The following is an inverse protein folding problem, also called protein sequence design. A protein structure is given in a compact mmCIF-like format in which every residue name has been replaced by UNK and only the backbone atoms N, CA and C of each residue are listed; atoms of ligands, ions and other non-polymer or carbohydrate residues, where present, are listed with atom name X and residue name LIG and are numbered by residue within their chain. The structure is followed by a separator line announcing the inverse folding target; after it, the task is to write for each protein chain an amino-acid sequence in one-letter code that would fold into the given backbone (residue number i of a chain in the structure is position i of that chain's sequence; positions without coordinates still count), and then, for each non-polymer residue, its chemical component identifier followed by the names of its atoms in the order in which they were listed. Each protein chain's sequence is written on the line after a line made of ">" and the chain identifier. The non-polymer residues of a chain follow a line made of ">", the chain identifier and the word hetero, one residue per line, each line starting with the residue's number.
data_IF_336845298006
#
_entry.id   IF_336845298006
#
_cell.length_a   1.000
_cell.length_b   1.000
_cell.length_c   1.000
_cell.angle_alpha   90.00
_cell.angle_beta   90.00
_cell.angle_gamma   90.00
#
_symmetry.space_group_name_H-M   'P 1'
#
loop_
_entity.id
_entity.type
_entity.pdbx_description
1 polymer ?
#
# COMPACT_ATOMS: atom_id res chain seq x y z
N UNK A 1 -51.93 -9.29 21.64
CA UNK A 1 -51.54 -8.05 20.64
C UNK A 1 -50.21 -7.60 20.89
N UNK A 2 -49.02 -7.98 19.91
CA UNK A 2 -47.98 -7.37 20.24
C UNK A 2 -47.91 -6.11 20.36
N UNK A 3 -46.90 -5.76 21.52
CA UNK A 3 -46.57 -4.52 21.87
C UNK A 3 -46.17 -3.54 20.10
N UNK A 4 -46.56 -2.33 20.50
CA UNK A 4 -46.00 -1.99 19.17
C UNK A 4 -44.44 -1.73 19.33
N UNK A 5 -43.67 -1.36 20.61
CA UNK A 5 -42.26 -1.28 20.84
C UNK A 5 -41.90 -2.90 20.29
N UNK A 6 -42.07 -3.96 19.92
CA UNK A 6 -41.58 -4.79 19.59
C UNK A 6 -41.55 -4.70 18.34
N UNK A 7 -42.40 -4.48 17.60
CA UNK A 7 -41.98 -3.62 15.84
C UNK A 7 -41.29 -2.74 15.09
N UNK A 8 -41.09 -2.18 16.14
CA UNK A 8 -40.36 -1.01 16.32
C UNK A 8 -38.86 -1.87 16.13
N UNK A 9 -38.07 -2.19 17.68
CA UNK A 9 -37.29 -2.80 17.75
C UNK A 9 -36.64 -3.61 16.71
N UNK A 10 -37.64 -4.55 16.12
CA UNK A 10 -37.77 -5.80 14.64
C UNK A 10 -37.54 -4.87 13.56
N UNK A 11 -37.79 -3.84 13.31
CA UNK A 11 -37.46 -3.02 12.20
C UNK A 11 -36.00 -1.86 12.06
N UNK A 12 -35.83 -1.79 13.46
CA UNK A 12 -34.42 -1.27 13.44
C UNK A 12 -33.35 -2.41 13.61
N UNK A 13 -33.64 -3.77 13.96
CA UNK A 13 -32.43 -4.83 13.51
C UNK A 13 -32.33 -4.82 12.39
N UNK A 14 -33.76 -5.03 11.29
CA UNK A 14 -33.45 -5.03 9.93
C UNK A 14 -32.66 -4.51 9.49
N UNK A 15 -32.76 -3.42 9.75
CA UNK A 15 -32.60 -1.72 8.70
C UNK A 15 -30.88 -1.96 9.50
N UNK A 16 -30.18 -2.23 10.65
CA UNK A 16 -28.91 -1.87 10.71
C UNK A 16 -28.65 -3.48 10.09
N UNK A 17 -28.87 -4.21 10.17
CA UNK A 17 -28.26 -5.68 9.32
C UNK A 17 -28.20 -5.12 7.92
N UNK A 18 -29.36 -4.45 7.42
CA UNK A 18 -29.26 -4.18 5.63
C UNK A 18 -28.20 -3.39 5.17
N UNK A 19 -28.20 -2.29 6.25
CA UNK A 19 -26.64 -1.11 6.23
C UNK A 19 -25.78 -1.67 6.62
N UNK A 20 -25.80 -2.61 7.52
CA UNK A 20 -24.15 -3.60 7.18
C UNK A 20 -23.76 -4.12 6.47
N UNK A 21 -24.77 -5.05 5.83
CA UNK A 21 -24.46 -6.14 5.00
C UNK A 21 -24.36 -4.79 3.60
N UNK A 22 -24.92 -4.37 3.13
CA UNK A 22 -24.59 -3.17 1.89
C UNK A 22 -23.61 -2.63 2.06
N UNK A 23 -23.41 -2.15 3.37
CA UNK A 23 -21.70 -1.14 3.66
C UNK A 23 -20.57 -2.10 2.93
N UNK A 24 -20.55 -3.58 3.32
CA UNK A 24 -19.30 -4.24 3.39
C UNK A 24 -19.73 -4.62 1.89
N UNK A 25 -20.46 -5.27 1.41
CA UNK A 25 -20.68 -5.29 -0.03
C UNK A 25 -20.18 -4.53 -1.08
N UNK A 26 -20.29 -2.89 -0.58
CA UNK A 26 -19.70 -1.93 -1.18
C UNK A 26 -18.44 -1.32 -0.94
N UNK A 27 -17.78 -2.03 0.05
CA UNK A 27 -16.12 -1.84 0.34
C UNK A 27 -15.78 -2.81 -0.72
N UNK A 28 -16.24 -4.28 -0.44
CA UNK A 28 -15.77 -5.18 -0.98
C UNK A 28 -15.48 -5.25 -2.62
N UNK A 29 -16.61 -4.61 -3.15
CA UNK A 29 -16.94 -3.91 -4.87
C UNK A 29 -15.53 -2.75 -5.10
N UNK A 30 -15.73 -2.21 -4.07
CA UNK A 30 -14.56 -0.68 -4.04
C UNK A 30 -13.51 -1.21 -4.52
N UNK A 31 -12.97 -2.16 -3.64
CA UNK A 31 -11.44 -2.83 -3.58
C UNK A 31 -11.40 -3.45 -4.56
N UNK A 32 -12.12 -4.53 -5.51
CA UNK A 32 -11.89 -4.94 -6.32
C UNK A 32 -11.89 -4.29 -7.74
N UNK A 33 -12.64 -3.02 -7.31
CA UNK A 33 -12.16 -2.25 -9.11
C UNK A 33 -10.99 -1.53 -8.83
N UNK A 34 -11.18 -1.03 -7.40
CA UNK A 34 -9.06 -0.42 -7.16
C UNK A 34 -8.50 -1.33 -7.87
N UNK A 35 -8.12 -2.95 -7.93
CA UNK A 35 -7.54 -3.74 -7.68
C UNK A 35 -7.36 -3.86 -9.69
N UNK A 36 -8.36 -3.57 -10.21
CA UNK A 36 -8.81 -3.47 -11.41
C UNK A 36 -7.61 -2.54 -12.16
N UNK A 37 -8.35 -1.71 -11.75
CA UNK A 37 -7.35 -0.07 -12.09
C UNK A 37 -6.07 -0.12 -11.49
N UNK A 38 -5.45 -0.61 -10.70
CA UNK A 38 -4.20 -0.92 -10.24
C UNK A 38 -3.13 -1.60 -11.24
N UNK A 39 -3.91 -2.74 -11.40
CA UNK A 39 -3.52 -3.72 -12.79
C UNK A 39 -3.28 -3.65 -13.93
N UNK A 40 -3.91 -2.28 -14.51
CA UNK A 40 -3.80 -1.72 -16.22
C UNK A 40 -2.44 -0.89 -15.64
N UNK A 41 -2.19 -0.17 -14.57
CA UNK A 41 -1.49 0.65 -14.33
C UNK A 41 0.07 -0.16 -14.47
N UNK A 42 -0.14 -1.23 -13.25
CA UNK A 42 0.73 -2.57 -13.31
C UNK A 42 1.20 -3.37 -14.71
N UNK A 43 0.23 -3.33 -15.40
CA UNK A 43 0.73 -4.29 -16.56
C UNK A 43 1.11 -2.96 -17.76
N UNK A 44 1.16 -1.64 -17.74
CA UNK A 44 1.74 -0.58 -18.67
C UNK A 44 3.23 -0.70 -17.93
N UNK A 45 3.26 -0.68 -16.22
CA UNK A 45 5.01 -0.57 -15.92
C UNK A 45 5.56 -1.80 -16.60
N UNK A 46 4.73 -2.58 -16.37
CA UNK A 46 5.57 -4.28 -16.76
C UNK A 46 6.13 -4.38 -17.98
N UNK A 47 5.13 -3.48 -18.89
CA UNK A 47 5.20 -3.73 -20.19
C UNK A 47 6.51 -2.95 -20.70
N UNK A 48 6.87 -1.43 -19.89
CA UNK A 48 7.97 -1.02 -19.82
C UNK A 48 9.09 -1.07 -19.38
N UNK A 49 8.82 -2.38 -18.44
CA UNK A 49 10.06 -3.16 -17.65
C UNK A 49 10.68 -4.15 -18.99
N UNK A 50 9.65 -4.84 -19.40
CA UNK A 50 10.14 -6.06 -19.83
C UNK A 50 10.60 -5.10 -21.36
N UNK A 51 10.15 -4.34 -21.82
CA UNK A 51 10.80 -3.76 -22.97
C UNK A 51 12.57 -3.17 -22.59
N UNK A 52 12.98 -2.02 -21.34
CA UNK A 52 14.00 -1.78 -21.28
C UNK A 52 14.89 -3.23 -21.14
N UNK A 53 14.43 -4.41 -20.35
CA UNK A 53 15.23 -5.64 -20.45
C UNK A 53 15.62 -6.37 -21.47
N UNK A 54 14.74 -6.24 -22.59
CA UNK A 54 14.97 -6.81 -23.91
C UNK A 54 15.76 -5.53 -24.36
N UNK A 55 16.20 -4.51 -24.22
CA UNK A 55 16.99 -3.44 -24.81
C UNK A 55 18.22 -3.45 -23.84
N UNK A 56 18.43 -4.72 -22.83
CA UNK A 56 19.47 -4.44 -22.18
C UNK A 56 19.63 -3.40 -21.66
N UNK A 57 19.04 -2.70 -21.17
CA UNK A 57 19.31 -1.41 -20.39
C UNK A 57 18.54 -1.75 -18.67
N UNK A 58 19.20 -2.92 -18.37
CA UNK A 58 19.40 -3.39 -16.86
C UNK A 58 19.15 -2.04 -15.46
N UNK A 59 20.46 -1.13 -15.95
CA UNK A 59 20.44 -0.47 -14.96
C UNK A 59 19.21 0.39 -14.74
N UNK A 60 18.68 1.30 -15.41
CA UNK A 60 16.78 1.89 -15.84
C UNK A 60 16.19 0.48 -15.01
N UNK A 61 15.90 -0.42 -15.64
CA UNK A 61 15.07 -1.73 -15.03
C UNK A 61 15.70 -1.31 -13.56
N UNK A 62 16.43 -1.50 -13.38
CA UNK A 62 16.58 -1.73 -11.85
C UNK A 62 16.34 -0.51 -10.85
N UNK A 63 16.71 0.70 -11.12
CA UNK A 63 16.68 1.78 -10.34
C UNK A 63 15.19 2.35 -10.15
N UNK A 64 14.47 1.65 -11.40
CA UNK A 64 13.06 2.12 -11.19
C UNK A 64 11.86 1.00 -10.65
N UNK A 65 12.93 -0.21 -10.26
CA UNK A 65 12.29 -1.06 -9.33
C UNK A 65 13.09 -0.58 -7.54
N UNK A 66 13.38 0.22 -7.77
CA UNK A 66 14.29 0.19 -6.48
C UNK A 66 13.12 1.83 -5.83
N UNK A 67 12.79 2.57 -6.53
CA UNK A 67 12.16 3.59 -6.46
C UNK A 67 10.78 2.78 -6.01
N UNK A 68 10.07 2.25 -6.80
CA UNK A 68 8.88 1.53 -6.50
C UNK A 68 9.18 0.93 -5.53
N UNK A 69 10.07 0.47 -4.97
CA UNK A 69 9.86 -0.85 -3.62
C UNK A 69 10.25 0.29 -2.69
N UNK A 70 10.98 1.28 -2.55
CA UNK A 70 11.00 2.37 -1.43
C UNK A 70 9.04 2.91 -1.71
N UNK A 71 8.51 3.20 -2.56
CA UNK A 71 7.50 4.13 -2.51
C UNK A 71 6.43 3.12 -1.90
N UNK A 72 6.58 1.59 -2.17
CA UNK A 72 5.41 0.60 -1.33
C UNK A 72 6.13 0.86 0.15
N UNK A 73 7.12 0.03 0.39
CA UNK A 73 8.18 0.53 1.44
C UNK A 73 7.47 1.70 2.70
N UNK A 74 7.09 3.19 1.97
CA UNK A 74 6.53 4.46 2.61
C UNK A 74 5.06 3.96 2.79
N UNK A 75 4.54 3.63 1.67
CA UNK A 75 3.17 3.25 1.69
C UNK A 75 2.53 2.50 3.14
N UNK A 76 3.74 1.03 3.41
CA UNK A 76 3.25 0.36 4.18
C UNK A 76 3.60 0.92 5.17
N UNK A 77 4.44 1.50 6.33
CA UNK A 77 4.65 2.61 6.99
C UNK A 77 3.59 3.25 7.72
N UNK A 78 3.39 4.10 6.53
CA UNK A 78 2.12 4.78 6.11
C UNK A 78 0.70 4.06 7.06
N UNK A 79 0.07 3.14 6.04
CA UNK A 79 -0.92 1.78 6.31
C UNK A 79 -0.41 0.93 7.75
N UNK A 80 0.39 1.18 8.18
CA UNK A 80 0.47 0.50 9.91
C UNK A 80 0.34 1.93 10.55
N UNK A 81 0.16 3.12 10.53
CA UNK A 81 0.38 4.49 11.30
C UNK A 81 -1.12 4.88 10.90
N UNK A 82 -1.88 4.90 9.88
CA UNK A 82 -2.98 5.82 9.34
C UNK A 82 -4.23 4.56 8.99
N UNK A 83 -3.80 3.21 8.64
CA UNK A 83 -4.72 2.88 8.14
C UNK A 83 -5.72 1.94 9.02
N UNK A 84 -6.30 1.40 8.25
CA UNK A 84 -7.86 1.16 9.32
C UNK A 84 -7.59 -0.73 8.91
N UNK A 85 -6.74 -1.46 9.75
CA UNK A 85 -6.68 -3.00 9.93
C UNK A 85 -7.69 -3.44 10.01
N UNK A 86 -8.32 -3.12 10.41
CA UNK A 86 -9.96 -3.82 10.31
C UNK A 86 -10.70 -4.36 9.07
N UNK A 87 -10.42 -3.59 8.32
CA UNK A 87 -10.96 -3.95 7.07
C UNK A 87 -10.47 -4.72 6.33
N UNK A 88 -8.91 -5.45 6.68
CA UNK A 88 -8.36 -6.26 5.86
C UNK A 88 -8.42 -7.86 7.09
N UNK A 89 -9.40 -7.86 8.06
CA UNK A 89 -9.19 -8.68 9.52
C UNK A 89 -10.24 -9.71 9.12
N UNK A 90 -10.74 -9.75 7.66
CA UNK A 90 -11.72 -10.69 7.09
C UNK A 90 -11.00 -11.72 6.02
N UNK A 91 -9.56 -11.21 5.70
CA UNK A 91 -9.13 -11.86 5.01
C UNK A 91 -7.67 -12.68 5.58
N UNK A 92 -8.01 -13.21 6.50
CA UNK A 92 -6.89 -13.39 7.29
C UNK A 92 -5.65 -14.67 6.98
N UNK A 93 -5.71 -14.92 5.68
CA UNK A 93 -4.90 -15.69 5.01
C UNK A 93 -4.05 -14.53 4.08
N UNK A 94 -4.17 -12.96 4.40
CA UNK A 94 -3.06 -12.36 3.50
C UNK A 94 -2.52 -11.80 5.01
N UNK A 95 -2.51 -11.68 6.03
CA UNK A 95 -1.94 -11.24 6.86
C UNK A 95 -0.52 -12.30 7.78
N UNK A 96 -1.02 -13.54 7.30
CA UNK A 96 0.58 -14.62 7.81
C UNK A 96 1.55 -14.30 6.75
N UNK A 97 1.11 -14.01 5.06
CA UNK A 97 2.08 -14.20 4.55
C UNK A 97 2.92 -12.98 4.16
N UNK A 98 2.60 -11.95 5.51
CA UNK A 98 3.01 -10.50 5.17
C UNK A 98 3.98 -10.16 5.97
N UNK A 99 4.12 -10.55 7.25
CA UNK A 99 5.58 -10.53 8.11
C UNK A 99 6.76 -11.29 7.05
N UNK A 100 6.76 -12.24 6.00
CA UNK A 100 7.34 -12.90 5.71
C UNK A 100 8.07 -12.33 4.60
N UNK A 101 7.47 -11.60 4.01
CA UNK A 101 7.71 -10.83 2.64
C UNK A 101 8.51 -9.65 3.32
N UNK A 102 7.69 -8.50 4.54
CA UNK A 102 8.68 -7.46 5.36
C UNK A 102 10.10 -8.21 5.58
N UNK A 103 10.33 -9.30 6.29
CA UNK A 103 11.40 -9.86 6.38
C UNK A 103 12.28 -10.22 5.33
N UNK A 104 12.12 -10.44 3.69
CA UNK A 104 12.31 -10.69 2.40
C UNK A 104 12.69 -9.03 2.03
N UNK A 105 12.14 -8.18 2.18
CA UNK A 105 12.54 -6.75 2.12
C UNK A 105 13.65 -5.97 2.85
N UNK A 106 13.33 -6.60 4.03
CA UNK A 106 14.31 -6.17 5.04
C UNK A 106 15.60 -6.54 4.76
N UNK A 107 15.85 -7.95 4.49
CA UNK A 107 17.13 -8.51 3.84
C UNK A 107 17.95 -8.00 3.19
N UNK A 108 16.77 -7.59 1.83
CA UNK A 108 16.94 -6.94 0.58
C UNK A 108 17.81 -5.69 0.89
N UNK A 109 17.01 -4.59 1.77
CA UNK A 109 17.68 -3.31 2.50
C UNK A 109 19.05 -3.48 3.48
N UNK A 110 19.17 -4.17 3.90
CA UNK A 110 20.44 -4.25 4.61
C UNK A 110 21.49 -4.56 3.37
N UNK A 111 21.42 -5.42 2.32
CA UNK A 111 22.69 -5.47 0.94
C UNK A 111 22.39 -4.25 0.15
N UNK A 112 21.21 -3.40 0.36
CA UNK A 112 20.64 -2.90 -1.29
C UNK A 112 20.28 -1.10 -0.41
N UNK A 113 20.89 -0.66 0.19
CA UNK A 113 20.36 0.56 1.08
C UNK A 113 19.25 1.72 -0.42
N UNK A 114 18.40 2.28 0.75
CA UNK A 114 17.15 2.89 -0.53
C UNK A 114 17.87 3.74 -1.20
N UNK A 115 17.63 3.95 -3.17
CA UNK A 115 18.15 4.78 -3.88
C UNK A 115 17.39 6.33 -3.63
N UNK A 116 18.11 7.10 -2.79
CA UNK A 116 16.87 8.23 -3.21
C UNK A 116 17.54 9.25 -4.43
N UNK A 117 16.74 9.53 -5.26
CA UNK A 117 17.04 10.51 -6.23
C UNK A 117 16.94 11.98 -6.28
N UNK A 118 18.52 12.56 -5.99
CA UNK A 118 19.10 14.02 -5.33
C UNK A 118 18.85 14.49 -6.79
N UNK A 119 18.01 15.18 -7.56
CA UNK A 119 17.56 16.00 -8.55
C UNK A 119 17.58 17.36 -8.02
N UNK A 120 18.65 17.79 -8.62
CA UNK A 120 19.75 19.61 -8.32
C UNK A 120 18.45 20.13 -8.87
N UNK A 121 17.66 20.53 -8.65
CA UNK A 121 16.38 21.90 -8.19
C UNK A 121 16.88 23.19 -8.09
N UNK A 122 16.86 23.91 -8.98
CA UNK A 122 17.34 25.51 -8.65
C UNK A 122 15.94 26.04 -7.70
N UNK A 123 16.84 26.65 -6.52
CA UNK A 123 16.49 26.50 -4.98
C UNK A 123 15.28 27.12 -4.36
N UNK A 124 14.04 27.48 -5.69
CA UNK A 124 12.75 27.97 -5.45
C UNK A 124 11.64 27.03 -6.26
N UNK A 125 12.13 25.38 -6.48
CA UNK A 125 11.34 24.97 -7.04
C UNK A 125 10.31 24.35 -6.18
N UNK A 126 8.83 24.46 -6.41
CA UNK A 126 7.69 23.97 -5.34
C UNK A 126 7.96 22.26 -5.27
N UNK A 127 8.60 21.85 -6.12
CA UNK A 127 8.75 19.91 -5.73
C UNK A 127 9.81 19.86 -4.54
N UNK A 128 10.34 21.15 -4.45
CA UNK A 128 12.28 20.59 -3.95
C UNK A 128 11.55 20.12 -2.18
N UNK A 129 10.49 20.72 -1.23
CA UNK A 129 10.10 20.39 -0.30
C UNK A 129 9.46 18.98 -0.33
N UNK A 130 8.52 18.68 -0.76
CA UNK A 130 8.01 18.11 -1.00
C UNK A 130 8.88 16.40 -1.49
N UNK A 131 9.78 16.42 -2.52
CA UNK A 131 10.58 15.73 -2.88
C UNK A 131 11.88 15.40 -1.39
N UNK A 132 12.23 16.35 -0.56
CA UNK A 132 12.88 15.94 0.51
C UNK A 132 12.09 15.52 1.67
N UNK A 133 10.73 15.55 1.69
CA UNK A 133 10.05 15.37 2.44
C UNK A 133 9.64 13.37 2.10
N UNK A 134 9.84 13.21 0.58
CA UNK A 134 9.50 11.97 0.46
C UNK A 134 10.43 11.03 0.62
N UNK A 135 12.23 11.79 0.58
CA UNK A 135 12.85 11.43 0.83
C UNK A 135 13.66 11.21 2.41
N UNK A 136 13.29 11.67 3.00
CA UNK A 136 13.08 11.62 4.88
C UNK A 136 11.90 10.53 5.16
N UNK A 137 10.65 10.21 4.52
CA UNK A 137 10.01 9.41 4.71
C UNK A 137 10.77 8.14 4.08
N UNK A 138 11.32 8.05 2.84
CA UNK A 138 11.78 6.76 2.33
C UNK A 138 12.75 6.24 3.58
N UNK A 139 13.58 7.12 4.41
CA UNK A 139 14.72 6.54 4.86
C UNK A 139 14.10 5.90 6.41
N UNK A 140 13.08 7.11 6.83
CA UNK A 140 12.17 6.24 7.93
C UNK A 140 11.46 5.20 7.98
N UNK A 141 10.99 5.46 6.96
CA UNK A 141 10.07 3.79 6.47
C UNK A 141 11.35 2.52 6.46
N UNK A 142 12.71 2.62 5.71
CA UNK A 142 13.30 1.71 5.16
C UNK A 142 13.79 1.11 7.08
N UNK A 143 13.81 2.61 7.86
CA UNK A 143 14.54 2.18 9.11
C UNK A 143 13.58 1.25 9.98
N UNK A 144 12.39 1.94 9.77
CA UNK A 144 11.55 1.00 10.51
C UNK A 144 11.34 -0.06 10.69
N UNK A 145 11.32 -0.47 8.97
CA UNK A 145 11.28 -1.92 8.35
C UNK A 145 12.46 -3.36 8.85
N UNK A 146 13.64 -2.27 8.49
CA UNK A 146 15.24 -3.16 9.49
C UNK A 146 14.95 -3.27 10.71
N UNK A 147 14.06 -1.75 12.19
CA UNK A 147 14.20 -2.16 13.00
C UNK A 147 13.21 -4.08 13.82
N UNK A 148 12.07 -3.92 12.99
CA UNK A 148 11.02 -4.73 13.26
C UNK A 148 10.92 -6.31 12.64
N UNK A 149 11.86 -5.86 11.19
CA UNK A 149 11.78 -7.41 10.76
C UNK A 149 13.19 -7.55 9.87
N UNK A 150 14.16 -7.05 10.27
CA UNK A 150 15.26 -7.26 10.23
C UNK A 150 16.40 -8.49 11.09
N UNK A 151 15.71 -9.31 11.60
CA UNK A 151 16.59 -9.93 12.51
C UNK A 151 16.25 -11.69 11.59
#
# INVERSE_FOLDING_TARGET
>A
MKSPVHIIIIMAIVVCIGTTVGFFLGVNEGIKQYFMYESSVKASLLTHELRDLRENNLETSITSKEIELDGKVVDFTRFQKEGQPWVLTFYRSVEIKHEKYMKTVAAYRKMYPPVVPTIDYSKNHMMKERMEQHKTNVVIATRSILNEFGE
#
